data_IF_028894032476
#
_entry.id   IF_028894032476
#
_cell.length_a   1.000
_cell.length_b   1.000
_cell.length_c   1.000
_cell.angle_alpha   90.00
_cell.angle_beta   90.00
_cell.angle_gamma   90.00
#
_symmetry.space_group_name_H-M   'P 1'
#
loop_
_entity.id
_entity.type
_entity.pdbx_description
1 polymer ?
#
# COMPACT_ATOMS: atom_id res chain seq x y z
N UNK A 1 9.67 19.19 16.38
CA UNK A 1 9.45 18.84 15.28
C UNK A 1 9.27 17.39 14.57
N UNK A 2 8.26 16.79 14.18
CA UNK A 2 8.34 15.22 14.18
C UNK A 2 8.09 15.39 12.38
N UNK A 3 9.28 14.56 12.10
CA UNK A 3 9.49 14.28 10.75
C UNK A 3 8.17 13.92 10.00
N UNK A 4 8.45 14.07 8.97
CA UNK A 4 6.98 13.25 8.24
C UNK A 4 6.81 12.30 8.19
N UNK A 5 5.81 11.49 8.33
CA UNK A 5 5.89 10.05 8.33
C UNK A 5 5.90 9.45 7.00
N UNK A 6 7.04 8.38 6.81
CA UNK A 6 8.03 8.12 5.88
C UNK A 6 6.46 6.99 5.74
N UNK A 7 6.14 7.66 4.24
CA UNK A 7 5.38 6.59 3.45
C UNK A 7 5.74 5.64 2.54
N UNK A 8 5.04 4.71 2.00
CA UNK A 8 5.54 4.34 0.87
C UNK A 8 4.05 3.70 0.52
N UNK A 9 4.31 3.42 -1.33
CA UNK A 9 3.18 3.25 -2.53
C UNK A 9 3.08 1.59 -2.25
N UNK A 10 1.91 1.21 -2.13
CA UNK A 10 0.99 -0.08 -2.31
C UNK A 10 0.27 -0.15 -3.46
N UNK A 11 0.66 -1.33 -4.27
CA UNK A 11 -0.67 -1.47 -5.46
C UNK A 11 -1.52 -2.27 -4.71
N UNK A 12 -3.06 -2.19 -4.63
CA UNK A 12 -3.85 -2.92 -4.69
C UNK A 12 -5.02 -3.27 -5.53
N UNK A 13 -5.16 -4.70 -5.54
CA UNK A 13 -6.27 -4.92 -7.19
C UNK A 13 -7.43 -4.16 -6.47
N UNK A 14 -8.71 -3.77 -7.48
CA UNK A 14 -9.77 -3.35 -7.20
C UNK A 14 -10.72 -4.39 -5.68
N UNK A 15 -10.79 -5.21 -6.11
CA UNK A 15 -10.80 -6.80 -4.88
C UNK A 15 -10.29 -6.95 -3.60
N UNK A 16 -8.96 -6.69 -3.82
CA UNK A 16 -8.35 -6.32 -2.11
C UNK A 16 -8.61 -5.04 -1.81
N UNK A 17 -8.96 -4.06 -2.13
CA UNK A 17 -9.03 -2.97 -1.81
C UNK A 17 -10.46 -3.05 -1.60
N UNK A 18 -11.19 -3.22 -1.89
CA UNK A 18 -12.50 -3.72 -0.99
C UNK A 18 -12.75 -4.79 -0.12
N UNK A 19 -11.31 -5.61 0.15
CA UNK A 19 -11.64 -6.64 1.25
C UNK A 19 -11.01 -5.65 2.35
N UNK A 20 -9.66 -5.17 2.03
CA UNK A 20 -9.25 -4.27 3.01
C UNK A 20 -10.38 -2.94 3.57
N UNK A 21 -10.76 -2.24 2.81
CA UNK A 21 -11.90 -1.58 3.24
C UNK A 21 -13.40 -2.57 4.17
N UNK A 22 -13.63 -3.41 4.28
CA UNK A 22 -14.33 -4.38 4.70
C UNK A 22 -13.74 -4.85 5.98
N UNK A 23 -12.50 -5.19 6.10
CA UNK A 23 -11.82 -5.46 7.16
C UNK A 23 -11.63 -4.86 8.21
N UNK A 24 -11.49 -3.35 7.54
CA UNK A 24 -11.07 -1.72 8.33
C UNK A 24 -12.57 -1.28 9.17
N UNK A 25 -13.71 -2.04 8.08
CA UNK A 25 -14.94 -1.40 8.76
C UNK A 25 -15.32 -2.29 10.13
N UNK A 26 -15.28 -3.56 10.48
CA UNK A 26 -15.35 -4.71 11.74
C UNK A 26 -15.08 -4.10 12.47
N UNK A 27 -13.62 -3.13 12.70
CA UNK A 27 -12.83 -2.38 13.33
C UNK A 27 -13.33 -0.93 14.10
N UNK A 28 -13.20 -0.67 15.46
CA UNK A 28 -13.74 0.16 16.08
C UNK A 28 -13.93 1.54 15.12
N UNK A 29 -14.66 2.12 15.15
CA UNK A 29 -14.60 3.37 14.01
C UNK A 29 -13.40 4.67 14.10
N UNK A 30 -13.39 4.86 15.49
CA UNK A 30 -12.40 6.03 15.81
C UNK A 30 -10.81 5.70 15.76
N UNK A 31 -10.52 4.13 15.56
CA UNK A 31 -9.39 3.50 15.21
C UNK A 31 -8.76 3.81 13.80
N UNK A 32 -9.75 3.61 12.72
CA UNK A 32 -10.18 3.21 11.15
C UNK A 32 -10.32 4.72 10.36
N UNK A 33 -11.02 5.45 10.98
CA UNK A 33 -11.85 6.74 10.50
C UNK A 33 -10.63 7.39 9.33
N UNK A 34 -9.70 7.82 9.92
CA UNK A 34 -8.61 8.93 9.19
C UNK A 34 -8.12 7.78 7.96
N UNK A 35 -7.97 6.38 8.31
CA UNK A 35 -6.99 5.74 7.49
C UNK A 35 -7.99 5.61 6.29
N UNK A 36 -9.60 4.75 6.33
CA UNK A 36 -10.59 5.12 5.66
C UNK A 36 -10.95 6.26 5.11
N UNK A 37 -10.80 7.44 5.49
CA UNK A 37 -10.82 8.81 4.79
C UNK A 37 -9.60 8.70 3.60
N UNK A 38 -8.25 8.22 4.09
CA UNK A 38 -7.03 8.42 2.96
C UNK A 38 -7.67 7.48 2.01
N UNK A 39 -7.80 6.53 2.10
CA UNK A 39 -8.09 5.10 1.39
C UNK A 39 -8.87 5.94 0.10
N UNK A 40 -9.88 5.99 1.25
CA UNK A 40 -11.33 6.80 0.08
C UNK A 40 -11.01 7.76 -1.31
N UNK A 41 -10.47 8.80 -0.52
CA UNK A 41 -9.45 9.80 -1.10
C UNK A 41 -8.50 9.22 -2.35
N UNK A 42 -7.90 8.24 -1.84
CA UNK A 42 -6.79 7.81 -3.02
C UNK A 42 -7.81 6.73 -4.40
N UNK A 43 -8.61 6.04 -3.49
CA UNK A 43 -9.68 5.35 -4.59
C UNK A 43 -10.30 6.42 -5.31
N UNK A 44 -11.02 7.51 -5.09
CA UNK A 44 -11.41 8.51 -5.78
C UNK A 44 -10.74 9.25 -6.82
N UNK A 45 -9.29 8.72 -7.18
CA UNK A 45 -8.10 9.71 -7.71
C UNK A 45 -8.24 8.67 -8.74
N UNK A 46 -8.22 7.24 -8.50
CA UNK A 46 -7.69 6.30 -9.27
C UNK A 46 -9.46 5.92 -10.34
N UNK A 47 -8.94 5.45 -11.70
CA UNK A 47 -10.44 5.21 -12.36
C UNK A 47 -10.92 3.88 -11.68
N UNK A 48 -12.10 3.74 -11.77
CA UNK A 48 -13.14 2.83 -11.82
C UNK A 48 -12.60 1.45 -11.97
N UNK A 49 -12.35 0.72 -10.77
CA UNK A 49 -12.04 -0.44 -11.77
C UNK A 49 -10.50 -1.06 -12.07
N UNK A 50 -9.57 0.02 -11.86
CA UNK A 50 -8.21 -0.26 -11.98
C UNK A 50 -7.87 -0.20 -10.53
N UNK A 51 -6.58 -1.14 -10.75
CA UNK A 51 -5.67 -1.46 -9.55
C UNK A 51 -5.34 0.29 -8.55
N UNK A 52 -5.46 0.21 -7.66
CA UNK A 52 -5.10 1.64 -6.90
C UNK A 52 -3.92 1.80 -6.06
N UNK A 53 -3.09 2.68 -6.54
CA UNK A 53 -2.25 3.02 -5.55
C UNK A 53 -2.29 3.45 -4.74
N UNK A 54 -1.60 3.13 -3.45
CA UNK A 54 -1.98 3.79 -2.12
C UNK A 54 -0.57 4.16 -1.58
N UNK A 55 -0.76 5.50 -0.78
CA UNK A 55 0.42 6.01 -0.13
C UNK A 55 0.33 5.59 1.30
N UNK A 56 1.20 4.63 2.54
CA UNK A 56 0.61 4.02 3.29
C UNK A 56 1.75 4.50 4.11
N UNK A 57 1.51 4.61 5.54
CA UNK A 57 2.57 4.89 6.76
C UNK A 57 2.77 3.44 7.17
N UNK A 58 3.66 3.55 7.80
CA UNK A 58 4.11 2.32 8.98
C UNK A 58 3.06 2.21 9.93
N UNK A 59 2.35 2.94 10.31
CA UNK A 59 1.06 2.70 11.53
C UNK A 59 -0.29 2.03 10.87
N UNK A 60 -0.49 2.76 9.41
CA UNK A 60 -1.56 2.85 8.42
C UNK A 60 -1.43 0.86 8.41
N UNK A 61 -0.13 0.65 7.39
CA UNK A 61 0.03 -0.78 7.05
C UNK A 61 -0.24 -1.90 8.26
N UNK A 62 0.48 -1.57 9.38
CA UNK A 62 -0.02 -2.50 10.78
C UNK A 62 -1.28 -2.90 11.15
N UNK A 63 -2.29 -1.12 11.00
CA UNK A 63 -3.75 -1.23 11.19
C UNK A 63 -4.66 -2.14 9.99
N UNK A 64 -4.22 -1.92 8.96
CA UNK A 64 -4.64 -2.98 7.62
C UNK A 64 -4.46 -4.52 7.74
N UNK A 65 -2.94 -5.00 8.47
CA UNK A 65 -2.36 -6.46 8.59
C UNK A 65 -3.50 -6.91 9.92
N UNK A 66 -3.32 -5.93 11.04
CA UNK A 66 -4.20 -6.24 12.21
C UNK A 66 -5.95 -6.35 12.06
N UNK A 67 -6.52 -6.07 10.95
CA UNK A 67 -7.97 -6.12 10.48
C UNK A 67 -8.14 -7.33 9.36
N UNK A 68 -7.47 -7.65 8.75
CA UNK A 68 -7.21 -8.83 7.65
C UNK A 68 -6.74 -9.94 8.20
N UNK A 69 -5.96 -9.63 9.42
CA UNK A 69 -5.92 -10.69 10.95
C UNK A 69 -6.77 -11.54 11.56
N UNK A 70 -8.01 -10.53 10.96
CA UNK A 70 -9.39 -11.22 11.93
C UNK A 70 -10.50 -11.73 10.90
N UNK A 71 -9.68 -11.82 9.41
CA UNK A 71 -10.84 -12.70 8.70
C UNK A 71 -10.09 -13.87 8.50
N UNK A 72 -10.81 -15.26 7.90
CA UNK A 72 -10.45 -16.45 7.19
C UNK A 72 -9.20 -16.23 6.70
N UNK A 73 -7.89 -17.49 6.89
CA UNK A 73 -6.66 -17.28 6.46
C UNK A 73 -7.02 -17.38 5.09
N UNK A 74 -7.92 -18.26 4.17
CA UNK A 74 -8.53 -18.79 2.65
C UNK A 74 -8.51 -17.53 2.34
N UNK A 75 -8.86 -16.34 2.81
CA UNK A 75 -9.39 -14.75 1.94
C UNK A 75 -8.28 -14.07 1.80
N UNK A 76 -7.38 -14.14 3.05
CA UNK A 76 -6.17 -13.03 3.18
C UNK A 76 -4.47 -13.08 2.80
N UNK A 77 -4.70 -14.48 2.92
CA UNK A 77 -3.39 -15.13 3.13
C UNK A 77 -2.81 -14.26 1.56
N UNK A 78 -3.67 -14.80 0.21
CA UNK A 78 -2.87 -14.12 -0.80
C UNK A 78 -3.00 -12.71 -0.75
N UNK A 79 -3.61 -11.83 -0.15
CA UNK A 79 -3.26 -10.31 -0.42
C UNK A 79 -1.92 -9.78 0.75
N UNK A 80 -2.01 -10.51 1.73
CA UNK A 80 -0.99 -10.36 2.83
C UNK A 80 0.48 -10.58 2.28
N UNK A 81 0.78 -12.10 1.59
CA UNK A 81 1.89 -12.50 0.74
C UNK A 81 2.13 -11.49 -0.33
N UNK A 82 1.26 -11.27 -0.83
CA UNK A 82 1.55 -9.27 -2.08
C UNK A 82 1.68 -8.72 -1.75
N UNK A 83 1.13 -8.48 -0.18
CA UNK A 83 1.66 -7.00 0.21
C UNK A 83 2.92 -6.86 0.77
N UNK A 84 3.44 -8.19 1.37
CA UNK A 84 4.81 -8.32 2.07
C UNK A 84 5.96 -8.33 0.79
N UNK A 85 5.64 -9.11 -0.05
CA UNK A 85 6.21 -8.89 -1.66
C UNK A 85 6.36 -7.69 -2.42
N UNK A 86 5.39 -7.15 -1.68
CA UNK A 86 5.58 -5.41 -2.52
C UNK A 86 6.46 -4.31 -1.73
N UNK A 87 6.31 -4.59 -0.17
CA UNK A 87 7.44 -4.46 0.28
C UNK A 87 9.01 -4.48 0.57
N UNK A 88 8.56 -5.42 0.32
CA UNK A 88 10.36 -6.44 -0.11
C UNK A 88 11.12 -5.57 -1.27
N UNK A 89 10.25 -5.48 -2.32
CA UNK A 89 10.61 -5.24 -3.56
C UNK A 89 10.65 -3.98 -3.41
N UNK A 90 10.63 -3.06 -2.86
CA UNK A 90 10.55 -1.46 -2.57
C UNK A 90 11.45 -1.45 -1.51
N UNK A 91 12.45 -2.56 -0.65
CA UNK A 91 13.03 -2.12 0.41
C UNK A 91 14.04 -2.71 -0.81
N UNK A 92 14.41 -3.22 -1.18
CA UNK A 92 15.10 -4.16 -2.22
C UNK A 92 15.75 -2.87 -3.61
N UNK A 93 14.57 -1.99 -3.62
CA UNK A 93 14.82 -1.39 -4.94
C UNK A 93 15.81 0.42 -4.24
N UNK A 94 15.24 0.42 -3.01
CA UNK A 94 16.54 1.15 -2.28
C UNK A 94 17.67 1.16 -1.32
N UNK A 95 17.80 0.11 -1.65
CA UNK A 95 19.40 -0.45 -1.16
C UNK A 95 20.07 -1.08 -2.49
N UNK A 96 19.64 -0.96 -3.62
CA UNK A 96 20.67 -0.49 -4.80
C UNK A 96 21.58 0.38 -4.74
N UNK A 97 22.87 0.23 -4.64
CA UNK A 97 23.26 0.97 -4.69
C UNK A 97 23.83 1.68 -5.94
N UNK A 98 23.80 3.00 -6.27
CA UNK A 98 23.71 3.55 -8.23
C UNK A 98 25.21 3.58 -8.59
N UNK A 99 25.04 2.24 -9.33
CA UNK A 99 25.80 2.44 -10.49
C UNK A 99 25.36 2.80 -11.77
N UNK A 100 25.25 3.64 -12.11
CA UNK A 100 25.16 4.03 -13.40
C UNK A 100 25.19 3.36 -14.54
N UNK A 101 24.14 3.61 -16.04
CA UNK A 101 24.59 3.07 -17.35
C UNK A 101 23.64 4.16 -17.87
N UNK A 102 23.82 4.81 -18.83
CA UNK A 102 23.28 5.76 -19.80
C UNK A 102 22.60 4.95 -20.53
N UNK A 103 21.23 6.00 -20.98
CA UNK A 103 20.42 6.09 -22.18
C UNK A 103 20.37 4.29 -22.55
N UNK A 104 18.72 4.15 -22.79
CA UNK A 104 18.01 3.31 -23.91
C UNK A 104 16.88 3.12 -22.97
N UNK A 105 15.73 3.47 -23.99
CA UNK A 105 13.94 3.33 -22.77
C UNK A 105 13.82 1.12 -23.02
N UNK A 106 12.92 1.39 -21.65
CA UNK A 106 11.95 0.34 -21.81
C UNK A 106 11.25 0.59 -20.61
N UNK A 107 10.06 0.85 -20.93
CA UNK A 107 9.04 1.23 -20.15
C UNK A 107 8.52 -0.07 -19.26
N UNK A 108 8.85 -0.34 -17.33
CA UNK A 108 8.22 -1.69 -17.33
C UNK A 108 7.66 -0.87 -15.74
N UNK A 109 5.74 -0.67 -15.13
CA UNK A 109 5.35 -0.19 -14.15
C UNK A 109 6.24 0.10 -12.73
N UNK A 110 6.88 0.78 -13.04
CA UNK A 110 7.61 1.48 -11.64
C UNK A 110 6.54 1.31 -10.55
N UNK A 111 6.87 0.73 -9.27
CA UNK A 111 6.67 1.40 -8.07
C UNK A 111 7.40 2.52 -7.85
N UNK A 112 6.61 3.82 -7.75
CA UNK A 112 7.16 4.71 -7.74
C UNK A 112 7.53 5.33 -6.06
N UNK A 113 8.90 4.91 -5.66
CA UNK A 113 9.08 5.31 -3.96
C UNK A 113 9.53 7.04 -4.29
N UNK A 114 8.11 7.67 -3.94
CA UNK A 114 7.98 9.04 -3.82
C UNK A 114 8.39 9.30 -2.06
N UNK A 115 9.79 9.51 -1.71
CA UNK A 115 9.77 9.79 -0.48
C UNK A 115 9.38 11.28 -0.15
N UNK A 116 8.48 11.74 -0.40
CA UNK A 116 8.38 13.45 0.21
C UNK A 116 8.95 13.96 1.21
N UNK A 117 9.63 14.66 1.30
CA UNK A 117 10.91 15.48 1.98
C UNK A 117 9.83 16.73 3.10
#
# INVERSE_FOLDING_TARGET
MSAPPTTFDLVLAADDAQLVMAALAELPFKRVYELIGTLNHQANAALAGQPMACALSAPAFALIIEALGHLPYHRVHGLIDAMKGQLHSARMALDEPGYGYGDGAVRASGIRGVVSR
#
